data_IF_007243058369
#
_entry.id   IF_007243058369
#
_cell.length_a   1.000
_cell.length_b   1.000
_cell.length_c   1.000
_cell.angle_alpha   90.00
_cell.angle_beta   90.00
_cell.angle_gamma   90.00
#
_symmetry.space_group_name_H-M   'P 1'
#
loop_
_entity.id
_entity.type
_entity.pdbx_description
1 polymer ?
#
# COMPACT_ATOMS: atom_id res chain seq x y z
N UNK A 1 0.52 8.48 -19.68
CA UNK A 1 0.45 6.97 -19.35
C UNK A 1 0.06 6.65 -18.36
N UNK A 2 -1.06 6.02 -18.13
CA UNK A 2 -1.38 5.63 -16.34
C UNK A 2 -0.88 4.34 -15.78
N UNK A 3 -0.12 4.75 -14.87
CA UNK A 3 0.22 3.46 -14.10
C UNK A 3 -0.57 2.85 -13.04
N UNK A 4 -0.87 1.39 -12.91
CA UNK A 4 -1.11 1.19 -11.94
C UNK A 4 0.32 0.34 -10.84
N UNK A 5 0.55 0.88 -10.03
CA UNK A 5 1.68 0.38 -9.32
C UNK A 5 0.82 -0.83 -8.05
N UNK A 6 1.37 -1.57 -7.87
CA UNK A 6 1.47 -2.83 -6.66
C UNK A 6 2.28 -3.51 -6.39
N UNK A 7 2.74 -3.14 -4.92
CA UNK A 7 3.41 -3.74 -4.10
C UNK A 7 2.94 -4.80 -3.29
N UNK A 8 4.12 -5.92 -3.10
CA UNK A 8 3.95 -6.82 -2.34
C UNK A 8 5.10 -7.15 -0.87
N UNK A 9 4.63 -7.25 0.13
CA UNK A 9 5.92 -7.31 0.96
C UNK A 9 5.22 -8.15 2.57
N UNK A 10 6.19 -8.22 3.42
CA UNK A 10 5.98 -9.31 4.32
C UNK A 10 6.38 -8.50 5.42
N UNK A 11 5.07 -7.94 6.27
CA UNK A 11 5.68 -7.24 7.60
C UNK A 11 5.19 -7.93 9.05
N UNK A 12 5.85 -8.68 9.82
CA UNK A 12 5.47 -9.62 10.92
C UNK A 12 4.93 -8.45 11.98
N UNK A 13 5.11 -7.42 12.36
CA UNK A 13 4.65 -6.28 13.20
C UNK A 13 3.29 -5.46 12.72
N UNK A 14 2.61 -6.22 11.43
CA UNK A 14 1.09 -6.20 11.05
C UNK A 14 0.60 -7.39 10.83
N UNK A 15 1.12 -9.02 11.03
CA UNK A 15 0.56 -9.90 11.75
C UNK A 15 -0.11 -9.52 12.86
N UNK A 16 -1.57 -10.37 13.04
CA UNK A 16 -3.07 -10.54 13.87
C UNK A 16 -3.71 -11.55 13.89
N UNK A 17 -3.96 -12.06 15.26
CA UNK A 17 -4.84 -12.86 15.02
C UNK A 17 -6.22 -13.01 14.41
N UNK A 18 -6.26 -14.14 13.73
CA UNK A 18 -7.32 -14.18 12.72
C UNK A 18 -7.81 -15.42 12.77
N UNK A 19 -8.82 -15.84 13.46
CA UNK A 19 -9.95 -17.54 13.63
C UNK A 19 -10.45 -17.67 11.55
N UNK A 20 -10.33 -16.65 11.01
CA UNK A 20 -11.18 -16.62 9.40
C UNK A 20 -10.36 -16.45 8.39
N UNK A 21 -9.08 -16.27 8.56
CA UNK A 21 -7.97 -15.84 7.55
C UNK A 21 -8.70 -14.69 6.61
N UNK A 22 -9.60 -13.90 7.63
CA UNK A 22 -9.94 -12.82 6.58
C UNK A 22 -8.46 -11.45 6.64
N UNK A 23 -8.21 -10.96 5.51
CA UNK A 23 -7.66 -9.64 5.07
C UNK A 23 -8.31 -8.65 5.55
N UNK A 24 -7.42 -7.46 6.01
CA UNK A 24 -8.29 -6.30 6.39
C UNK A 24 -7.90 -5.42 5.22
N UNK A 25 -8.76 -4.55 4.82
CA UNK A 25 -8.90 -3.62 3.87
C UNK A 25 -8.67 -2.26 4.69
N UNK A 26 -8.10 -1.46 4.28
CA UNK A 26 -7.61 -0.05 5.05
C UNK A 26 -7.27 0.81 3.70
N UNK A 27 -7.74 2.66 3.81
CA UNK A 27 -7.55 3.50 3.29
C UNK A 27 -6.89 4.10 3.46
N UNK A 28 -6.75 4.96 2.44
CA UNK A 28 -5.15 5.77 2.10
C UNK A 28 -4.56 6.66 3.50
N UNK A 29 -5.63 7.00 4.65
CA UNK A 29 -5.34 7.28 5.80
C UNK A 29 -4.25 7.06 7.12
N UNK A 30 -4.59 5.12 6.90
CA UNK A 30 -3.76 4.51 7.40
C UNK A 30 -2.66 4.01 6.96
N UNK A 31 -2.10 4.30 5.93
CA UNK A 31 -1.50 3.87 5.34
C UNK A 31 0.11 4.79 5.58
N UNK A 32 -0.28 6.23 5.69
CA UNK A 32 0.30 7.06 6.17
C UNK A 32 0.87 6.97 7.67
N UNK A 33 0.77 5.99 8.25
CA UNK A 33 0.60 5.42 9.87
C UNK A 33 1.57 4.49 9.76
N UNK A 34 1.31 3.42 8.19
CA UNK A 34 2.25 2.32 8.32
C UNK A 34 3.37 2.70 7.07
N UNK A 35 4.93 1.73 8.13
CA UNK A 35 5.81 1.65 7.19
C UNK A 35 5.62 1.41 5.78
N UNK A 36 5.44 1.73 4.68
CA UNK A 36 5.51 1.59 3.34
C UNK A 36 7.37 1.71 2.28
N UNK A 37 7.33 0.44 1.59
CA UNK A 37 9.15 1.25 0.70
C UNK A 37 8.78 1.79 -0.37
N UNK A 38 9.78 2.92 0.16
CA UNK A 38 10.16 4.30 -0.55
C UNK A 38 10.49 4.04 -2.03
N UNK A 39 9.68 3.67 -2.76
CA UNK A 39 9.63 3.69 -4.09
C UNK A 39 9.74 4.88 -4.83
N UNK A 40 10.86 5.09 -5.93
CA UNK A 40 11.53 6.24 -6.60
C UNK A 40 11.36 5.98 -8.02
N UNK A 41 11.65 7.38 -9.02
CA UNK A 41 12.05 6.21 -10.13
C UNK A 41 12.73 6.98 -10.51
N UNK A 42 14.34 7.04 -10.60
CA UNK A 42 15.02 7.54 -10.81
C UNK A 42 15.58 8.13 -11.92
N UNK A 43 14.72 8.48 -13.09
CA UNK A 43 14.83 9.15 -14.08
C UNK A 43 13.36 9.71 -14.56
N UNK A 44 12.48 10.47 -13.66
CA UNK A 44 11.18 11.02 -13.75
C UNK A 44 12.01 12.43 -13.97
N UNK A 45 11.76 12.55 -15.39
CA UNK A 45 11.86 14.55 -15.61
C UNK A 45 10.91 15.29 -14.71
N UNK A 46 9.78 14.58 -14.59
CA UNK A 46 8.22 15.53 -13.68
C UNK A 46 7.55 14.37 -13.40
N UNK A 47 7.79 13.10 -12.59
CA UNK A 47 6.18 12.44 -12.03
C UNK A 47 5.53 13.26 -11.00
N UNK A 48 4.32 13.51 -11.63
CA UNK A 48 3.07 14.16 -10.93
C UNK A 48 2.62 12.82 -10.34
N UNK A 49 2.43 12.98 -9.20
CA UNK A 49 1.55 11.97 -8.27
C UNK A 49 0.34 12.52 -8.25
N UNK A 50 -0.84 11.99 -9.19
CA UNK A 50 -1.91 12.78 -9.10
C UNK A 50 -2.48 13.10 -7.47
N UNK A 51 -2.40 14.19 -7.16
CA UNK A 51 -2.85 15.27 -5.88
C UNK A 51 -4.46 15.32 -6.09
N UNK A 52 -4.92 14.27 -6.80
CA UNK A 52 -6.25 14.81 -7.26
C UNK A 52 -7.50 14.58 -5.80
N UNK A 53 -7.50 14.68 -4.99
CA UNK A 53 -8.43 14.73 -3.73
C UNK A 53 -8.72 13.53 -3.28
N UNK A 54 -8.61 12.70 -3.23
CA UNK A 54 -8.08 11.09 -2.38
C UNK A 54 -6.93 10.13 -3.42
N UNK A 55 -6.09 10.30 -2.12
CA UNK A 55 -4.80 9.49 -2.83
C UNK A 55 -5.48 8.19 -2.99
N UNK A 56 -5.69 7.65 -4.40
CA UNK A 56 -5.83 6.42 -4.24
C UNK A 56 -5.29 5.35 -4.20
N UNK A 57 -5.32 5.11 -2.80
CA UNK A 57 -4.00 4.31 -2.29
C UNK A 57 -4.77 3.22 -1.46
N UNK A 58 -4.85 1.69 -1.92
CA UNK A 58 -5.47 0.76 -1.02
C UNK A 58 -4.13 -0.13 -0.59
N UNK A 59 -4.60 -0.40 0.82
CA UNK A 59 -3.56 -1.36 1.49
C UNK A 59 -4.39 -2.36 1.89
N UNK A 60 -3.77 -3.61 2.06
CA UNK A 60 -4.54 -5.04 2.52
C UNK A 60 -3.26 -5.72 3.32
N UNK A 61 -3.76 -6.00 4.66
CA UNK A 61 -2.73 -6.70 5.43
C UNK A 61 -3.56 -7.96 5.79
N UNK A 62 -2.98 -9.09 5.26
CA UNK A 62 -3.22 -10.46 5.62
C UNK A 62 -3.28 -10.61 6.56
N UNK A 63 -3.31 -12.06 8.04
CA UNK A 63 -3.33 -12.02 9.21
C UNK A 63 -1.83 -12.81 9.26
N UNK A 64 -0.99 -13.22 8.42
CA UNK A 64 0.37 -13.87 8.61
C UNK A 64 1.54 -12.91 7.86
N UNK A 65 0.89 -11.79 8.20
CA UNK A 65 1.82 -10.23 8.16
C UNK A 65 2.07 -9.78 7.02
N UNK A 66 1.35 -10.51 5.32
CA UNK A 66 1.37 -10.31 4.28
C UNK A 66 0.48 -9.03 3.79
N UNK A 67 1.59 -8.09 3.29
CA UNK A 67 1.04 -6.71 2.57
C UNK A 67 0.53 -6.42 1.35
N UNK A 68 -0.55 -6.31 0.60
CA UNK A 68 -0.23 -5.35 -0.44
C UNK A 68 -0.62 -3.99 -0.57
N UNK A 69 -0.05 -3.31 -1.13
CA UNK A 69 -0.45 -1.76 -1.48
C UNK A 69 -0.52 -1.89 -3.02
N UNK A 70 -1.87 -0.93 -3.30
CA UNK A 70 -1.99 -0.64 -4.68
C UNK A 70 -2.36 0.49 -4.80
N UNK A 71 -1.78 1.52 -5.96
CA UNK A 71 -1.80 2.86 -5.80
C UNK A 71 -2.07 3.38 -7.39
N UNK A 72 -2.63 4.25 -7.66
CA UNK A 72 -3.10 4.68 -9.00
C UNK A 72 -2.50 6.06 -9.37
#
# INVERSE_FOLDING_TARGET
MTLYLRHYWKDERLSFPSITNKSMTFDGRLVKKIWVPDVFFVHSKRSFIHDTTTDNIMLRVFPDGHVLYSMR
#
